data_IF_231867639688
#
_entry.id   IF_231867639688
#
_cell.length_a   1.000
_cell.length_b   1.000
_cell.length_c   1.000
_cell.angle_alpha   90.00
_cell.angle_beta   90.00
_cell.angle_gamma   90.00
#
_symmetry.space_group_name_H-M   'P 1'
#
loop_
_entity.id
_entity.type
_entity.pdbx_description
1 polymer ?
#
# COMPACT_ATOMS: atom_id res chain seq x y z
N UNK A 1 50.44 21.66 -33.50
CA UNK A 1 49.77 21.02 -34.61
C UNK A 1 48.46 19.62 -33.88
N UNK A 2 47.65 19.91 -33.35
CA UNK A 2 46.17 20.11 -33.91
C UNK A 2 45.79 19.07 -33.91
N UNK A 3 44.57 18.58 -33.43
CA UNK A 3 42.91 18.36 -33.60
C UNK A 3 43.40 16.28 -33.42
N UNK A 4 41.88 16.13 -33.11
CA UNK A 4 41.02 16.10 -32.95
C UNK A 4 39.91 14.72 -32.77
N UNK A 5 39.07 14.91 -31.51
CA UNK A 5 37.77 14.05 -31.77
C UNK A 5 37.79 12.22 -31.62
N UNK A 6 37.12 11.52 -30.91
CA UNK A 6 36.35 10.64 -30.87
C UNK A 6 35.75 9.56 -29.87
N UNK A 7 34.60 9.99 -29.06
CA UNK A 7 32.98 9.22 -28.99
C UNK A 7 33.48 8.20 -27.56
N UNK A 8 32.26 7.84 -27.23
CA UNK A 8 31.39 6.81 -26.65
C UNK A 8 32.26 6.64 -25.75
N UNK A 9 30.87 6.12 -24.50
CA UNK A 9 30.17 5.87 -23.80
C UNK A 9 29.16 4.66 -23.18
N UNK A 10 29.33 4.61 -22.53
CA UNK A 10 28.43 3.83 -21.52
C UNK A 10 28.35 4.09 -20.47
N UNK A 11 27.50 4.81 -19.96
CA UNK A 11 26.63 4.90 -18.67
C UNK A 11 26.21 3.60 -18.27
N UNK A 12 26.75 2.83 -16.89
CA UNK A 12 25.82 1.64 -16.32
C UNK A 12 24.63 2.28 -16.23
N UNK A 13 23.23 1.69 -17.01
CA UNK A 13 22.33 2.11 -17.29
C UNK A 13 21.70 1.54 -15.83
N UNK A 14 21.19 2.10 -14.73
CA UNK A 14 20.41 1.57 -13.80
C UNK A 14 18.53 1.86 -14.04
N UNK A 15 18.79 0.58 -14.63
CA UNK A 15 17.06 0.57 -15.50
C UNK A 15 16.68 -0.34 -14.39
N UNK A 16 15.90 -0.27 -13.29
CA UNK A 16 15.44 -1.07 -12.53
C UNK A 16 15.57 -1.35 -11.15
N UNK A 17 15.54 0.19 -10.28
CA UNK A 17 15.28 0.45 -8.93
C UNK A 17 14.00 0.51 -8.57
N UNK A 18 13.34 -0.73 -8.29
CA UNK A 18 11.93 -1.33 -7.82
C UNK A 18 11.86 -0.19 -6.41
N UNK A 19 10.66 0.91 -6.82
CA UNK A 19 10.74 1.27 -5.37
C UNK A 19 10.56 0.34 -4.36
N UNK A 20 11.67 0.86 -3.57
CA UNK A 20 11.60 0.35 -2.20
C UNK A 20 11.32 2.04 -1.18
N UNK A 21 10.13 1.80 -0.33
CA UNK A 21 9.81 2.70 0.29
C UNK A 21 10.76 2.57 1.47
N UNK A 22 11.47 3.92 1.93
CA UNK A 22 12.20 3.87 2.77
C UNK A 22 11.22 3.99 3.92
N UNK A 23 10.28 4.03 3.92
CA UNK A 23 8.86 4.26 4.97
C UNK A 23 7.81 2.67 4.80
N UNK A 24 7.87 1.86 5.54
CA UNK A 24 7.16 0.89 5.82
C UNK A 24 5.44 1.22 6.26
N UNK A 25 4.98 0.95 5.26
CA UNK A 25 3.50 1.24 5.65
C UNK A 25 2.58 0.27 6.46
N UNK A 26 3.24 -0.68 6.98
CA UNK A 26 2.69 -1.34 7.82
C UNK A 26 2.14 -2.87 7.18
N UNK A 27 2.07 -2.67 6.06
CA UNK A 27 1.62 -4.03 4.89
C UNK A 27 2.82 -3.95 4.57
N UNK A 28 3.59 -5.27 5.11
CA UNK A 28 4.57 -6.12 4.69
C UNK A 28 3.23 -6.80 3.26
N UNK A 29 3.29 -6.50 2.03
CA UNK A 29 2.83 -7.25 0.92
C UNK A 29 2.49 -8.79 1.47
N UNK A 30 3.40 -8.88 2.17
CA UNK A 30 3.36 -10.72 2.66
C UNK A 30 2.82 -11.00 3.78
N UNK A 31 2.60 -10.15 4.51
CA UNK A 31 2.22 -10.94 5.86
C UNK A 31 0.39 -10.52 6.34
N UNK A 32 0.49 -9.52 6.37
CA UNK A 32 -1.50 -9.27 6.89
C UNK A 32 -2.62 -9.09 5.91
N UNK A 33 -3.03 -9.50 4.85
CA UNK A 33 -3.83 -9.62 4.30
C UNK A 33 -4.68 -10.90 5.48
N UNK A 34 -5.06 -10.60 6.23
CA UNK A 34 -6.11 -11.61 7.09
C UNK A 34 -7.10 -12.18 6.01
N UNK A 35 -6.99 -12.92 5.48
CA UNK A 35 -7.65 -13.19 4.08
C UNK A 35 -9.48 -13.16 4.48
N UNK A 36 -9.95 -12.38 5.26
CA UNK A 36 -11.30 -11.78 5.37
C UNK A 36 -11.82 -10.85 3.90
N UNK A 37 -11.71 -11.82 3.07
CA UNK A 37 -12.17 -11.28 1.87
C UNK A 37 -13.81 -10.60 2.19
N UNK A 38 -13.74 -9.38 2.11
CA UNK A 38 -14.68 -8.30 2.64
C UNK A 38 -15.80 -9.26 1.71
N UNK A 39 -16.86 -9.64 1.75
CA UNK A 39 -17.84 -10.05 1.38
C UNK A 39 -18.85 -8.68 1.63
N UNK A 40 -18.95 -8.24 0.44
CA UNK A 40 -20.21 -7.12 0.39
C UNK A 40 -21.50 -8.02 0.40
N UNK A 41 -22.39 -7.91 1.64
CA UNK A 41 -23.35 -8.35 1.93
C UNK A 41 -24.84 -7.28 1.20
N UNK A 42 -24.36 -5.92 0.74
CA UNK A 42 -24.82 -5.16 0.28
C UNK A 42 -25.44 -5.29 -1.78
N UNK A 43 -26.34 -5.99 -1.72
CA UNK A 43 -26.88 -5.69 -2.67
C UNK A 43 -26.94 -7.62 -3.86
N UNK A 44 -26.78 -8.47 -2.93
CA UNK A 44 -27.19 -9.80 -3.83
C UNK A 44 -28.75 -10.00 -3.87
N UNK A 45 -28.68 -9.31 -5.56
CA UNK A 45 -29.34 -9.75 -6.70
C UNK A 45 -29.53 -11.25 -6.50
N UNK A 46 -30.28 -12.52 -6.59
CA UNK A 46 -29.43 -13.41 -7.09
C UNK A 46 -28.68 -13.91 -7.92
N UNK A 47 -26.76 -14.08 -7.53
CA UNK A 47 -26.24 -14.10 -8.66
C UNK A 47 -25.87 -15.13 -9.08
N UNK A 48 -25.93 -15.15 -10.48
CA UNK A 48 -25.63 -16.44 -10.85
C UNK A 48 -24.54 -17.90 -10.23
N UNK A 49 -25.35 -18.72 -10.36
CA UNK A 49 -24.99 -19.78 -9.08
C UNK A 49 -23.13 -20.01 -9.70
N UNK A 50 -23.15 -20.13 -11.49
CA UNK A 50 -21.94 -20.44 -11.80
C UNK A 50 -20.81 -18.90 -11.31
N UNK A 51 -20.82 -17.77 -10.95
CA UNK A 51 -20.29 -16.65 -10.47
C UNK A 51 -19.97 -17.31 -9.40
N UNK A 52 -20.95 -17.69 -8.01
CA UNK A 52 -20.29 -17.68 -6.88
C UNK A 52 -19.21 -19.17 -6.94
N UNK A 53 -19.36 -20.03 -7.78
CA UNK A 53 -18.70 -21.01 -7.94
C UNK A 53 -17.41 -20.42 -7.89
N UNK A 54 -16.99 -19.79 -9.16
CA UNK A 54 -15.42 -19.58 -9.30
C UNK A 54 -15.07 -18.06 -8.46
N UNK A 55 -15.91 -17.25 -7.98
CA UNK A 55 -15.50 -16.52 -6.68
C UNK A 55 -14.98 -17.32 -5.26
N UNK A 56 -15.68 -18.71 -5.38
CA UNK A 56 -15.34 -19.72 -3.97
C UNK A 56 -13.48 -20.13 -4.39
N UNK A 57 -13.64 -20.46 -5.66
CA UNK A 57 -12.30 -20.54 -6.82
C UNK A 57 -11.43 -20.08 -6.52
N UNK A 58 -11.85 -18.22 -6.50
CA UNK A 58 -10.48 -17.21 -6.68
C UNK A 58 -10.60 -17.42 -5.44
N UNK A 59 -11.25 -17.48 -4.01
CA UNK A 59 -10.80 -17.31 -2.68
C UNK A 59 -9.43 -18.68 -2.37
N UNK A 60 -10.02 -19.87 -2.91
CA UNK A 60 -9.17 -21.14 -2.46
C UNK A 60 -8.03 -20.72 -3.46
N UNK A 61 -7.80 -20.59 -4.58
CA UNK A 61 -6.45 -19.75 -4.86
C UNK A 61 -6.31 -18.95 -4.12
N UNK A 62 -6.56 -17.75 -3.65
CA UNK A 62 -5.25 -17.03 -2.98
C UNK A 62 -5.13 -16.96 -1.38
N UNK A 63 -6.10 -17.76 -1.15
CA UNK A 63 -5.55 -19.09 0.32
C UNK A 63 -4.43 -19.94 0.43
N UNK A 64 -3.88 -20.24 -1.37
CA UNK A 64 -3.15 -21.07 -1.88
C UNK A 64 -1.30 -20.18 -2.17
N UNK A 65 -1.95 -18.74 -2.40
CA UNK A 65 -0.96 -17.96 -2.90
C UNK A 65 -0.71 -18.36 -4.42
N UNK A 66 -2.00 -18.81 -5.13
CA UNK A 66 -1.99 -19.22 -6.12
C UNK A 66 -2.87 -17.93 -7.03
N UNK A 67 -1.89 -17.13 -7.16
CA UNK A 67 -2.38 -15.67 -7.08
C UNK A 67 -2.97 -15.61 -8.69
N UNK A 68 -2.21 -15.66 -9.69
CA UNK A 68 -3.02 -16.58 -11.21
C UNK A 68 -4.14 -16.70 -11.30
N UNK A 69 -3.93 -18.03 -11.05
CA UNK A 69 -5.15 -19.00 -10.71
C UNK A 69 -6.19 -18.07 -10.06
N UNK A 70 -6.24 -17.40 -8.82
CA UNK A 70 -7.09 -16.24 -8.68
C UNK A 70 -7.72 -15.60 -9.33
N UNK A 71 -6.27 -14.53 -10.25
CA UNK A 71 -7.37 -13.73 -10.95
C UNK A 71 -7.82 -14.38 -12.32
N UNK A 72 -7.27 -15.46 -12.84
CA UNK A 72 -8.68 -15.88 -13.85
C UNK A 72 -9.45 -16.36 -13.00
N UNK A 73 -9.68 -16.96 -11.98
CA UNK A 73 -11.47 -17.56 -11.32
C UNK A 73 -12.00 -16.12 -11.34
N UNK A 74 -11.60 -15.28 -10.62
CA UNK A 74 -12.18 -13.64 -10.61
C UNK A 74 -12.76 -13.61 -11.92
N UNK A 75 -11.86 -13.16 -12.84
CA UNK A 75 -11.89 -12.78 -13.96
C UNK A 75 -13.73 -13.55 -14.42
N UNK A 76 -13.39 -14.75 -14.37
CA UNK A 76 -14.57 -15.58 -14.72
C UNK A 76 -15.87 -15.47 -13.91
N UNK A 77 -15.58 -14.79 -13.04
CA UNK A 77 -16.65 -14.44 -11.66
C UNK A 77 -17.36 -13.21 -12.35
N UNK A 78 -16.40 -12.35 -12.69
CA UNK A 78 -16.63 -11.01 -13.18
C UNK A 78 -17.89 -10.92 -14.83
N UNK A 79 -17.25 -12.03 -15.43
CA UNK A 79 -17.63 -12.13 -16.39
C UNK A 79 -19.29 -12.30 -16.33
N UNK A 80 -19.79 -13.50 -15.51
CA UNK A 80 -21.12 -13.50 -15.11
C UNK A 80 -21.49 -13.11 -14.00
N UNK A 81 -21.33 -12.27 -13.14
CA UNK A 81 -21.70 -10.86 -12.86
C UNK A 81 -20.74 -9.78 -12.65
N UNK A 82 -20.94 -8.47 -13.01
CA UNK A 82 -20.53 -7.60 -13.49
C UNK A 82 -20.89 -6.37 -12.19
N UNK A 83 -22.06 -6.69 -11.71
CA UNK A 83 -22.24 -5.75 -10.57
C UNK A 83 -21.88 -6.19 -9.03
N UNK A 84 -20.76 -6.87 -8.60
CA UNK A 84 -20.02 -7.70 -7.69
C UNK A 84 -19.33 -6.76 -7.82
N UNK A 85 -19.27 -6.15 -6.62
CA UNK A 85 -18.11 -5.70 -6.31
C UNK A 85 -16.71 -6.52 -5.41
N UNK A 86 -16.92 -7.47 -5.09
CA UNK A 86 -16.10 -8.49 -4.64
C UNK A 86 -15.34 -9.18 -5.61
N UNK A 87 -16.05 -9.22 -6.59
CA UNK A 87 -14.96 -10.01 -7.58
C UNK A 87 -14.07 -9.12 -8.28
N UNK A 88 -14.17 -7.55 -8.70
CA UNK A 88 -12.91 -6.74 -8.76
C UNK A 88 -12.11 -6.68 -7.83
N UNK A 89 -12.91 -6.17 -5.95
CA UNK A 89 -11.71 -6.24 -5.31
C UNK A 89 -10.68 -7.34 -5.07
N UNK A 90 -10.94 -8.50 -5.21
CA UNK A 90 -10.21 -9.99 -4.88
C UNK A 90 -9.46 -10.32 -6.49
N UNK A 91 -9.97 -9.82 -7.32
CA UNK A 91 -8.93 -9.87 -8.85
C UNK A 91 -7.82 -8.85 -8.12
N UNK A 92 -8.09 -7.16 -7.65
CA UNK A 92 -7.24 -6.35 -7.50
C UNK A 92 -5.97 -7.23 -6.71
N UNK A 93 -6.62 -7.12 -5.10
CA UNK A 93 -5.61 -7.98 -4.53
C UNK A 93 -4.70 -9.00 -5.23
N UNK A 94 -5.64 -10.09 -6.21
CA UNK A 94 -4.41 -11.18 -6.42
C UNK A 94 -3.50 -10.09 -7.30
N UNK A 95 -3.78 -9.09 -8.09
CA UNK A 95 -3.27 -8.24 -9.07
C UNK A 95 -2.05 -7.22 -7.74
N UNK A 96 -2.14 -7.03 -7.09
CA UNK A 96 -1.17 -6.34 -6.00
C UNK A 96 0.03 -7.62 -6.02
N UNK A 97 -0.62 -8.86 -5.68
CA UNK A 97 0.45 -9.77 -5.53
C UNK A 97 1.21 -10.40 -6.44
N UNK A 98 0.87 -9.91 -7.81
CA UNK A 98 1.67 -10.39 -9.09
C UNK A 98 2.37 -9.09 -9.62
N UNK A 99 2.74 -8.22 -8.38
CA UNK A 99 3.07 -6.82 -8.66
C UNK A 99 2.25 -6.08 -10.50
N UNK A 100 1.24 -6.18 -10.39
CA UNK A 100 0.26 -5.77 -11.82
C UNK A 100 -0.67 -4.58 -11.28
N UNK A 101 0.06 -3.58 -10.35
CA UNK A 101 -0.41 -2.21 -9.64
C UNK A 101 -1.09 -1.89 -10.46
N UNK A 102 -0.95 -1.59 -12.08
CA UNK A 102 -1.83 -0.90 -12.59
C UNK A 102 -3.28 -1.24 -12.92
N UNK A 103 -3.63 -2.25 -12.92
CA UNK A 103 -4.60 -3.69 -13.24
C UNK A 103 -5.11 -3.71 -11.74
N UNK A 104 -4.16 -3.31 -10.71
CA UNK A 104 -5.12 -3.31 -9.32
C UNK A 104 -5.80 -2.51 -9.32
N UNK A 105 -5.40 -0.95 -9.69
CA UNK A 105 -6.51 0.53 -9.51
C UNK A 105 -7.42 -0.33 -10.38
N UNK A 106 -7.02 -0.04 -11.77
CA UNK A 106 -8.60 -0.49 -12.42
C UNK A 106 -9.11 -1.40 -11.68
N UNK A 107 -9.46 -2.45 -11.18
CA UNK A 107 -10.28 -3.26 -9.90
C UNK A 107 -10.83 -2.70 -9.16
N UNK A 108 -9.73 -2.17 -7.98
CA UNK A 108 -9.99 -1.17 -6.87
C UNK A 108 -11.14 -0.02 -7.36
N UNK A 109 -10.93 0.57 -8.96
CA UNK A 109 -11.72 1.54 -8.83
C UNK A 109 -12.92 1.28 -9.61
N UNK A 110 -13.15 -0.13 -9.88
CA UNK A 110 -14.68 -0.69 -10.17
C UNK A 110 -15.29 -0.86 -9.23
N UNK A 111 -14.29 -1.99 -8.29
CA UNK A 111 -15.02 -1.90 -6.77
C UNK A 111 -15.52 -0.97 -6.57
N UNK A 112 -14.98 0.25 -5.87
CA UNK A 112 -15.05 1.73 -5.34
C UNK A 112 -16.47 2.26 -6.00
N UNK A 113 -16.44 1.87 -7.63
CA UNK A 113 -17.52 2.28 -8.00
C UNK A 113 -19.01 1.50 -8.07
N UNK A 114 -18.77 0.18 -7.44
CA UNK A 114 -19.87 -0.28 -7.26
C UNK A 114 -20.34 -0.46 -5.94
N UNK A 115 -19.22 -0.37 -5.06
CA UNK A 115 -19.57 0.18 -3.48
C UNK A 115 -18.38 1.43 -3.09
N UNK A 116 -19.26 2.26 -2.83
CA UNK A 116 -18.36 3.50 -2.31
C UNK A 116 -18.26 3.75 -1.07
N UNK A 117 -18.77 3.16 -0.10
CA UNK A 117 -18.28 2.84 1.11
C UNK A 117 -17.22 2.15 1.56
N UNK A 118 -16.71 1.05 0.58
CA UNK A 118 -15.51 0.18 1.05
C UNK A 118 -14.34 0.69 1.34
N UNK A 119 -13.89 0.83 2.38
CA UNK A 119 -12.86 1.83 3.14
C UNK A 119 -11.42 0.65 2.30
N UNK A 120 -11.50 -0.50 2.73
CA UNK A 120 -10.80 -1.14 1.84
C UNK A 120 -10.23 -1.32 0.26
N UNK A 121 -11.23 -0.65 -0.22
CA UNK A 121 -10.42 -0.87 -1.63
C UNK A 121 -9.88 0.47 -1.67
N UNK A 122 -10.21 1.84 -0.80
CA UNK A 122 -9.42 3.10 -0.97
C UNK A 122 -8.13 2.91 -0.82
N UNK A 123 -8.04 2.20 0.28
CA UNK A 123 -6.65 1.84 1.47
C UNK A 123 -5.84 0.73 0.38
N UNK A 124 -6.16 0.02 -0.17
CA UNK A 124 -6.13 -1.01 -1.94
C UNK A 124 -5.33 -0.40 -3.00
N UNK A 125 -6.07 0.67 -2.88
CA UNK A 125 -6.15 1.59 -4.49
C UNK A 125 -4.95 2.63 -3.85
N UNK A 126 -4.85 3.25 -2.69
CA UNK A 126 -3.80 3.90 -2.45
C UNK A 126 -2.10 3.12 -1.75
N UNK A 127 -2.03 2.12 -1.29
CA UNK A 127 -0.88 1.36 -1.69
C UNK A 127 -0.35 1.10 -3.08
N UNK A 128 -1.42 0.54 -3.86
CA UNK A 128 -1.17 0.37 -5.52
C UNK A 128 -0.72 1.69 -6.24
N UNK A 129 -0.69 3.19 -5.30
CA UNK A 129 -0.46 3.66 -6.26
C UNK A 129 0.98 4.59 -5.65
N UNK A 130 1.12 4.04 -4.43
CA UNK A 130 3.06 4.21 -3.71
C UNK A 130 3.64 3.24 -4.69
N UNK A 131 3.19 2.21 -4.96
CA UNK A 131 3.77 0.95 -5.40
C UNK A 131 4.47 1.47 -6.54
N UNK A 132 3.57 2.33 -7.57
CA UNK A 132 3.57 2.65 -8.70
C UNK A 132 4.46 4.44 -8.59
N UNK A 133 4.93 4.49 -7.62
CA UNK A 133 5.36 5.81 -7.09
C UNK A 133 4.54 7.11 -7.70
N UNK A 134 3.19 6.47 -7.30
CA UNK A 134 2.22 7.92 -7.55
C UNK A 134 1.45 8.51 -6.23
N UNK A 135 2.55 9.26 -5.71
CA UNK A 135 1.80 9.42 -4.14
C UNK A 135 0.76 10.28 -3.93
N UNK A 136 0.37 11.67 -4.44
CA UNK A 136 -0.42 12.38 -4.87
C UNK A 136 -1.58 11.63 -5.19
N UNK A 137 -1.83 10.50 -5.58
CA UNK A 137 -3.00 9.56 -5.97
C UNK A 137 -3.23 8.99 -4.59
N UNK A 138 -1.86 8.41 -4.01
CA UNK A 138 -2.20 7.54 -2.91
C UNK A 138 -3.50 8.28 -1.98
N UNK A 139 -2.54 9.72 -1.55
CA UNK A 139 -3.41 10.81 -0.63
C UNK A 139 -4.84 10.86 -1.03
N UNK A 140 -4.84 11.14 -2.34
CA UNK A 140 -6.28 10.91 -2.95
C UNK A 140 -7.15 9.82 -2.17
N UNK A 141 -6.62 8.57 -1.97
CA UNK A 141 -7.09 7.30 -2.28
C UNK A 141 -7.77 7.52 0.03
N UNK A 142 -6.14 7.72 0.54
CA UNK A 142 -6.50 7.71 1.62
C UNK A 142 -6.86 8.93 2.49
N UNK A 143 -7.44 9.92 1.73
CA UNK A 143 -8.52 10.87 2.46
C UNK A 143 -9.78 10.34 2.09
N UNK A 144 -10.68 9.65 1.03
CA UNK A 144 -11.43 8.92 1.01
C UNK A 144 -11.78 8.24 2.39
N UNK A 145 -10.82 6.79 2.42
CA UNK A 145 -10.56 5.82 3.36
C UNK A 145 -10.88 7.04 4.10
N UNK A 146 -10.31 7.57 4.96
CA UNK A 146 -10.41 8.21 6.06
C UNK A 146 -11.83 9.12 6.24
N UNK A 147 -12.12 9.67 5.51
CA UNK A 147 -13.37 10.13 5.65
C UNK A 147 -14.62 9.20 5.88
N UNK A 148 -14.28 7.68 5.33
CA UNK A 148 -15.22 6.64 5.67
C UNK A 148 -14.98 5.90 7.48
N UNK A 149 -13.55 6.24 7.08
CA UNK A 149 -13.25 5.48 8.78
C UNK A 149 -12.01 6.42 9.35
N UNK A 150 -12.47 7.03 10.20
CA UNK A 150 -11.57 8.17 10.89
C UNK A 150 -10.38 8.16 12.11
N UNK A 151 -11.10 6.35 12.54
CA UNK A 151 -10.36 5.97 13.70
C UNK A 151 -9.58 4.73 13.41
N UNK A 152 -9.07 4.60 11.75
CA UNK A 152 -7.83 3.60 11.71
C UNK A 152 -6.77 4.42 11.36
N UNK A 153 -5.79 3.81 12.68
CA UNK A 153 -4.93 4.49 12.25
C UNK A 153 -3.61 3.74 11.08
N UNK A 154 -4.01 2.98 9.94
CA UNK A 154 -3.67 2.43 9.34
C UNK A 154 -3.72 3.94 8.24
N UNK A 155 -4.48 4.37 7.77
CA UNK A 155 -5.25 5.37 6.80
C UNK A 155 -4.07 6.87 6.79
N UNK A 156 -4.02 7.24 8.40
CA UNK A 156 -3.21 7.91 8.78
C UNK A 156 -1.58 7.86 8.27
N UNK A 157 -1.19 6.66 8.76
CA UNK A 157 -0.08 5.84 8.18
C UNK A 157 0.70 6.21 6.57
N UNK A 158 -0.82 5.56 5.99
CA UNK A 158 -0.37 5.38 4.54
C UNK A 158 -0.75 6.84 3.69
N UNK A 159 -0.85 7.56 4.66
CA UNK A 159 -1.26 8.91 3.99
C UNK A 159 -0.05 9.74 4.10
N UNK A 160 0.73 10.06 5.50
CA UNK A 160 1.86 9.86 5.76
C UNK A 160 3.10 9.49 5.16
N UNK A 161 2.91 8.18 4.46
CA UNK A 161 4.29 7.71 3.79
C UNK A 161 3.83 8.23 2.45
N UNK A 162 2.78 8.44 1.72
CA UNK A 162 2.94 9.48 1.09
C UNK A 162 2.97 10.50 1.03
N UNK A 163 3.10 11.47 2.03
CA UNK A 163 3.30 12.91 1.91
C UNK A 163 5.25 12.52 2.12
N UNK A 164 5.91 11.86 2.94
CA UNK A 164 7.34 11.64 3.20
C UNK A 164 7.54 11.69 1.72
N UNK A 165 7.02 10.58 1.03
CA UNK A 165 7.35 10.33 -0.79
C UNK A 165 7.97 11.44 -1.72
N UNK A 166 6.69 12.57 -1.10
CA UNK A 166 6.81 14.08 -2.38
C UNK A 166 7.69 14.88 -1.08
N UNK A 167 8.32 14.55 -0.46
CA UNK A 167 9.05 15.65 0.58
C UNK A 167 8.70 16.71 1.66
N UNK A 168 7.20 16.14 1.84
CA UNK A 168 6.38 17.02 2.84
C UNK A 168 6.40 16.49 3.66
N UNK A 169 7.96 16.51 4.50
CA UNK A 169 8.12 15.99 5.73
C UNK A 169 7.54 16.38 7.07
N UNK A 170 7.22 17.23 7.06
CA UNK A 170 5.99 18.28 8.28
C UNK A 170 4.52 17.54 8.21
N UNK A 171 4.16 17.68 6.70
CA UNK A 171 2.94 16.53 6.90
C UNK A 171 2.74 14.91 7.43
N UNK A 172 4.16 14.49 6.59
CA UNK A 172 4.36 12.93 7.06
C UNK A 172 3.88 13.10 8.43
N UNK A 173 5.04 14.27 9.57
CA UNK A 173 5.07 14.07 10.86
C UNK A 173 3.60 14.05 11.58
N UNK A 174 3.02 14.94 11.04
CA UNK A 174 1.69 15.23 11.19
C UNK A 174 0.76 13.95 11.20
N UNK A 175 0.57 13.27 10.29
CA UNK A 175 -0.23 12.26 9.65
C UNK A 175 0.07 10.90 10.52
N UNK A 176 1.78 10.72 10.66
CA UNK A 176 2.10 9.99 12.05
C UNK A 176 1.76 10.15 12.97
N UNK A 177 1.88 10.95 13.51
CA UNK A 177 1.01 11.84 15.10
C UNK A 177 -0.10 11.64 15.38
N UNK A 178 -1.56 11.37 13.80
CA UNK A 178 -2.40 11.26 14.20
C UNK A 178 -2.48 9.50 14.16
N UNK A 179 -1.86 9.01 13.53
CA UNK A 179 -1.77 7.36 13.64
C UNK A 179 -1.72 6.72 15.04
N UNK A 180 -1.10 7.43 15.81
CA UNK A 180 0.30 7.07 17.13
C UNK A 180 -0.97 8.04 18.12
N UNK A 181 -2.08 9.03 17.82
CA UNK A 181 -2.86 9.52 18.39
C UNK A 181 -4.03 7.97 18.44
N UNK A 182 -4.63 7.62 17.33
CA UNK A 182 -5.84 7.13 17.34
C UNK A 182 -5.36 5.15 17.65
N UNK A 183 -3.99 5.05 17.06
CA UNK A 183 -3.64 3.79 18.02
C UNK A 183 -2.44 3.70 18.73
N UNK A 184 -2.01 4.02 19.95
CA UNK A 184 -0.86 4.08 20.59
C UNK A 184 -0.22 3.23 20.49
N UNK A 185 -0.21 2.38 20.47
CA UNK A 185 0.86 0.82 19.88
C UNK A 185 1.08 0.54 18.62
N UNK A 186 0.71 1.80 17.46
CA UNK A 186 0.47 1.12 16.18
C UNK A 186 2.54 1.59 15.75
N UNK A 187 3.19 0.47 15.84
CA UNK A 187 4.83 0.52 15.79
C UNK A 187 4.94 1.37 14.67
N UNK A 188 4.43 0.94 13.35
CA UNK A 188 4.55 0.82 12.21
C UNK A 188 5.39 2.72 12.06
N UNK A 189 4.09 3.68 12.87
CA UNK A 189 3.71 4.76 12.54
C UNK A 189 5.01 5.41 13.67
N UNK A 190 5.54 4.80 14.34
CA UNK A 190 6.97 5.37 15.20
C UNK A 190 7.96 5.09 14.07
N UNK A 191 8.12 4.16 13.84
CA UNK A 191 9.39 3.78 12.40
C UNK A 191 9.01 5.00 11.69
N UNK A 192 8.01 5.11 10.71
CA UNK A 192 8.19 6.19 9.85
C UNK A 192 8.07 7.35 10.35
N UNK A 193 7.94 7.80 11.50
CA UNK A 193 7.92 9.45 12.01
C UNK A 193 9.47 9.24 12.44
N UNK A 194 10.38 8.64 13.06
CA UNK A 194 11.90 8.48 12.88
C UNK A 194 12.26 8.94 12.01
N UNK A 195 12.00 8.12 10.66
CA UNK A 195 12.75 8.60 9.00
C UNK A 195 11.83 9.81 8.83
N UNK A 196 10.67 10.76 9.16
CA UNK A 196 10.66 11.62 8.96
C UNK A 196 11.38 13.13 9.86
N UNK A 197 11.96 12.23 10.76
CA UNK A 197 12.56 13.38 11.59
C UNK A 197 13.79 13.27 11.42
N UNK A 198 14.58 12.00 10.95
CA UNK A 198 15.71 11.75 10.41
C UNK A 198 15.96 13.08 9.45
N UNK A 199 15.07 12.79 8.37
CA UNK A 199 15.24 13.58 7.48
C UNK A 199 15.52 15.42 7.80
N UNK A 200 14.44 15.71 8.82
CA UNK A 200 14.72 17.04 9.54
C UNK A 200 16.00 16.93 10.64
N UNK A 201 16.66 16.14 10.25
CA UNK A 201 17.82 16.37 11.42
C UNK A 201 17.61 16.36 13.13
N UNK A 202 16.46 15.56 13.53
CA UNK A 202 16.16 15.97 14.47
C UNK A 202 16.40 14.68 15.35
N UNK A 203 17.61 13.79 15.68
CA UNK A 203 18.08 13.35 15.81
C UNK A 203 17.27 12.81 17.28
N UNK A 204 17.34 13.28 18.02
CA UNK A 204 17.05 13.28 19.54
C UNK A 204 15.85 13.06 19.24
N UNK A 205 14.46 13.21 18.46
CA UNK A 205 13.08 12.78 18.47
C UNK A 205 13.17 11.45 17.52
N UNK A 206 13.94 11.35 16.38
CA UNK A 206 14.21 9.90 15.76
C UNK A 206 14.39 9.12 16.69
N UNK A 207 15.30 9.00 17.79
CA UNK A 207 16.03 7.98 18.77
C UNK A 207 14.95 7.49 19.74
N UNK A 208 14.29 8.62 19.87
CA UNK A 208 12.96 8.03 21.01
C UNK A 208 12.17 7.02 20.17
N UNK A 209 11.34 7.37 18.53
CA UNK A 209 10.80 6.92 17.87
C UNK A 209 10.87 5.41 17.42
N UNK A 210 12.33 5.38 17.42
CA UNK A 210 12.81 4.15 17.04
C UNK A 210 12.90 2.92 18.42
N UNK A 211 13.33 3.55 19.59
CA UNK A 211 12.95 3.38 20.86
C UNK A 211 11.94 2.44 20.90
N UNK A 212 10.97 3.25 20.55
CA UNK A 212 9.41 2.91 20.92
C UNK A 212 8.95 1.95 19.74
N UNK A 213 9.31 2.13 18.50
CA UNK A 213 9.04 1.01 17.55
C UNK A 213 9.85 -0.62 17.67
N UNK A 214 11.02 -0.65 18.43
CA UNK A 214 11.34 -1.50 19.04
C UNK A 214 10.38 -2.40 19.93
N UNK A 215 10.33 -1.36 21.04
CA UNK A 215 9.82 -1.81 22.72
C UNK A 215 8.14 -2.15 22.02
N UNK A 216 7.51 -1.79 20.99
CA UNK A 216 6.40 -2.38 20.17
C UNK A 216 6.77 -3.63 19.18
N UNK A 217 7.84 -4.08 19.48
CA UNK A 217 8.17 -5.65 18.94
C UNK A 217 8.88 -5.33 17.29
N UNK A 218 8.72 -3.67 16.31
CA UNK A 218 9.34 -4.47 15.18
C UNK A 218 10.52 -3.74 14.86
N UNK A 219 11.33 -4.47 14.17
CA UNK A 219 12.69 -3.65 13.90
C UNK A 219 13.25 -2.75 12.93
N UNK A 220 13.61 -1.74 13.33
CA UNK A 220 13.23 -0.29 12.57
C UNK A 220 14.68 -0.34 11.83
N UNK A 221 15.47 -1.37 11.25
CA UNK A 221 16.20 -1.58 10.70
C UNK A 221 17.14 -0.33 9.70
N UNK A 222 16.38 0.15 8.86
CA UNK A 222 16.36 1.15 8.39
C UNK A 222 16.74 2.66 9.13
N UNK A 223 15.78 3.06 9.91
CA UNK A 223 15.86 4.10 10.71
C UNK A 223 17.00 3.95 11.62
N UNK A 224 17.56 2.68 12.01
CA UNK A 224 18.70 2.92 13.08
C UNK A 224 19.86 2.97 11.97
N UNK A 225 20.05 2.76 10.66
CA UNK A 225 21.03 2.56 9.72
C UNK A 225 21.51 4.02 9.36
N UNK A 226 20.28 4.92 9.22
CA UNK A 226 20.69 6.53 8.69
C UNK A 226 21.12 6.95 9.94
N UNK A 227 20.08 6.87 11.19
CA UNK A 227 20.55 7.92 12.41
C UNK A 227 22.09 6.96 13.02
N UNK A 228 22.58 5.66 12.58
CA UNK A 228 23.92 5.74 12.92
C UNK A 228 25.19 6.34 12.09
N UNK A 229 24.54 6.70 10.69
CA UNK A 229 25.34 7.11 9.96
C UNK A 229 25.26 9.02 9.94
N UNK A 230 24.81 9.42 10.86
CA UNK A 230 24.97 10.76 11.36
C UNK A 230 25.12 10.96 12.49
N UNK A 231 25.63 10.67 13.16
CA UNK A 231 25.90 10.84 14.45
C UNK A 231 27.43 10.26 14.31
#
# INVERSE_FOLDING_TARGET
MSRMFGGGGRSGDRSGERYSPDIDIGSDPQVHLDTDVADYDGAAGSAPQDAEVFMGQGRDYLAREEYRHAAEAFSEAIKLDTQDPNGYYNRGLAGMRLEQYTRAVEDFNEAIRLAPQDVDAYVNRGISYLMMGRPQQAIESYDQAITLDPHNAMLYNGRGAAYFDMGHIERSIEDFDRAIYVEPDFAYAYNNRAMSYIRLGRYGEAEQDVRRAVELGIDPQEAIAELEGKL
#
